data_IF_654087908926
#
_entry.id   IF_654087908926
#
_cell.length_a   1.000
_cell.length_b   1.000
_cell.length_c   1.000
_cell.angle_alpha   90.00
_cell.angle_beta   90.00
_cell.angle_gamma   90.00
#
_symmetry.space_group_name_H-M   'P 1'
#
loop_
_entity.id
_entity.type
_entity.pdbx_description
1 polymer ?
#
# COMPACT_ATOMS: atom_id res chain seq x y z
N UNK A 1 0.92 -20.79 -6.76
CA UNK A 1 0.39 -21.28 -5.29
C UNK A 1 0.07 -20.04 -4.36
N UNK A 2 -1.10 -19.26 -4.34
CA UNK A 2 -1.02 -18.21 -3.57
C UNK A 2 -1.05 -18.34 -2.61
N UNK A 3 0.17 -18.12 -1.73
CA UNK A 3 0.19 -18.45 -0.14
C UNK A 3 -0.52 -17.46 0.50
N UNK A 4 -1.72 -17.43 1.20
CA UNK A 4 -2.62 -16.69 2.07
C UNK A 4 -1.76 -16.13 2.84
N UNK A 5 -0.96 -15.16 2.75
CA UNK A 5 -0.09 -14.56 3.67
C UNK A 5 -0.85 -13.75 4.65
N UNK A 6 -0.73 -13.52 5.76
CA UNK A 6 -1.53 -12.31 6.97
C UNK A 6 -0.62 -11.18 6.30
N UNK A 7 -1.37 -10.14 5.40
CA UNK A 7 -0.78 -8.82 5.68
C UNK A 7 -1.19 -8.16 6.11
N UNK A 8 -0.20 -7.64 7.65
CA UNK A 8 -0.85 -6.25 8.65
C UNK A 8 -0.73 -4.78 7.82
N UNK A 9 -1.05 -3.89 8.37
CA UNK A 9 -1.27 -2.76 8.07
C UNK A 9 0.41 -2.00 8.12
N UNK A 10 1.22 -2.50 8.83
CA UNK A 10 2.33 -2.41 9.18
C UNK A 10 3.33 -2.86 8.22
N UNK A 11 2.62 -4.21 7.72
CA UNK A 11 3.45 -5.29 6.69
C UNK A 11 3.16 -4.43 5.73
N UNK A 12 1.88 -3.55 5.04
CA UNK A 12 1.78 -2.76 4.13
C UNK A 12 2.69 -1.94 4.33
N UNK A 13 2.77 -0.93 5.07
CA UNK A 13 3.41 0.26 4.74
C UNK A 13 4.98 -0.17 4.74
N UNK A 14 5.67 -1.42 5.20
CA UNK A 14 7.00 -1.80 5.05
C UNK A 14 7.48 -2.12 3.51
N UNK A 15 6.10 -2.99 2.59
CA UNK A 15 6.06 -3.28 1.47
C UNK A 15 6.08 -1.87 0.31
N UNK A 16 6.03 -1.20 0.65
CA UNK A 16 5.39 0.52 0.28
C UNK A 16 6.67 0.81 0.23
N UNK A 17 7.36 0.62 1.13
CA UNK A 17 8.85 1.84 1.77
C UNK A 17 9.85 0.78 0.52
N UNK A 18 9.62 -0.30 0.51
CA UNK A 18 10.59 -1.24 -0.25
C UNK A 18 10.20 -0.78 -1.86
N UNK A 19 9.51 -0.59 -2.04
CA UNK A 19 9.13 -0.60 -3.85
C UNK A 19 9.74 0.96 -3.23
N UNK A 20 9.49 2.34 -2.76
CA UNK A 20 9.89 3.57 -2.58
C UNK A 20 11.70 3.73 -3.00
N UNK A 21 12.07 2.55 -2.09
CA UNK A 21 13.78 2.49 -2.15
C UNK A 21 14.07 1.63 -3.17
N UNK A 22 13.54 1.09 -3.99
CA UNK A 22 13.80 0.35 -4.96
C UNK A 22 13.83 0.85 -6.25
N UNK A 23 13.03 2.08 -6.58
CA UNK A 23 12.78 2.77 -7.87
C UNK A 23 12.69 4.22 -7.37
N UNK A 24 13.34 4.75 -6.52
CA UNK A 24 13.89 5.78 -5.95
C UNK A 24 12.74 6.62 -5.66
N UNK A 25 11.47 6.65 -6.01
CA UNK A 25 10.12 7.66 -6.15
C UNK A 25 9.71 7.62 -4.53
N UNK A 26 8.87 8.43 -3.78
CA UNK A 26 7.99 8.19 -2.95
C UNK A 26 6.72 7.77 -3.38
N UNK A 27 5.71 7.09 -2.37
CA UNK A 27 4.57 6.69 -2.63
C UNK A 27 3.89 7.51 -3.59
N UNK A 28 3.87 9.02 -2.88
CA UNK A 28 3.59 10.30 -3.44
C UNK A 28 3.65 10.20 -5.08
N UNK A 29 4.73 10.23 -5.45
CA UNK A 29 5.42 9.94 -6.98
C UNK A 29 4.33 8.82 -7.53
N UNK A 30 4.95 7.71 -6.80
CA UNK A 30 4.16 6.23 -7.74
C UNK A 30 2.81 6.56 -7.94
N UNK A 31 1.89 7.28 -6.69
CA UNK A 31 0.77 7.21 -6.53
C UNK A 31 0.42 8.37 -8.08
N UNK A 32 0.99 9.42 -8.11
CA UNK A 32 0.94 10.19 -9.20
C UNK A 32 0.78 9.52 -10.86
N UNK A 33 2.61 8.88 -11.24
CA UNK A 33 2.49 8.52 -12.43
C UNK A 33 1.84 7.25 -12.69
N UNK A 34 0.92 6.97 -11.65
CA UNK A 34 -0.41 5.33 -11.69
C UNK A 34 -1.54 6.10 -12.07
N UNK A 35 -2.16 7.24 -11.74
CA UNK A 35 -2.88 8.26 -11.76
C UNK A 35 -2.85 8.33 -13.35
N UNK A 36 -1.93 8.88 -13.80
CA UNK A 36 -1.24 9.58 -15.10
C UNK A 36 -1.18 8.40 -16.22
N UNK A 37 -1.29 7.33 -16.00
CA UNK A 37 -0.72 5.65 -16.66
C UNK A 37 0.48 5.52 -17.24
N UNK A 38 1.52 6.53 -16.21
CA UNK A 38 2.76 6.34 -16.45
C UNK A 38 3.40 4.94 -16.07
N UNK A 39 2.72 4.46 -14.95
CA UNK A 39 2.88 2.96 -14.25
C UNK A 39 2.62 2.02 -15.31
N UNK A 40 3.41 1.49 -16.27
CA UNK A 40 3.18 0.26 -17.09
C UNK A 40 2.36 -0.76 -16.77
N UNK A 41 2.62 -2.01 -17.37
CA UNK A 41 1.59 -3.08 -17.08
C UNK A 41 3.14 -4.04 -16.29
N UNK A 42 4.12 -3.48 -15.89
CA UNK A 42 5.15 -4.00 -15.22
C UNK A 42 4.44 -4.86 -14.02
N UNK A 43 5.01 -6.28 -13.56
CA UNK A 43 4.07 -7.17 -12.67
C UNK A 43 4.50 -6.86 -10.91
N UNK A 44 5.82 -6.00 -10.82
CA UNK A 44 5.81 -5.25 -9.72
C UNK A 44 5.30 -4.03 -9.49
N UNK A 45 5.03 -2.97 -10.30
CA UNK A 45 4.22 -2.07 -10.68
C UNK A 45 3.05 -1.97 -10.24
N UNK A 46 2.67 -3.61 -10.75
CA UNK A 46 1.17 -3.65 -10.55
C UNK A 46 0.46 -4.13 -8.92
N UNK A 47 1.66 -4.68 -8.65
CA UNK A 47 1.86 -5.24 -7.23
C UNK A 47 2.16 -4.04 -6.32
N UNK A 48 2.63 -3.12 -6.54
CA UNK A 48 2.71 -2.05 -5.76
C UNK A 48 1.29 -1.51 -5.58
N UNK A 49 0.90 -1.11 -6.82
CA UNK A 49 -0.75 -0.51 -6.97
C UNK A 49 -1.48 -1.69 -5.99
N UNK A 50 -1.89 -2.93 -6.12
CA UNK A 50 -2.51 -3.57 -5.38
C UNK A 50 -2.45 -3.23 -3.81
N UNK A 51 -0.66 -3.39 -3.55
CA UNK A 51 -0.99 -3.01 -1.69
C UNK A 51 -1.20 -1.92 -1.55
N UNK A 52 -1.03 -0.46 -2.69
CA UNK A 52 -1.44 0.92 -2.56
C UNK A 52 -3.10 1.00 -2.12
N UNK A 53 -3.58 0.12 -2.79
CA UNK A 53 -5.18 0.21 -2.70
C UNK A 53 -5.45 -0.34 -1.38
N UNK A 54 -5.03 -1.43 -0.76
CA UNK A 54 -5.17 -2.42 0.12
C UNK A 54 -5.22 -1.12 1.33
N UNK A 55 -3.94 -0.61 1.23
CA UNK A 55 -3.18 0.12 2.26
C UNK A 55 -4.46 1.37 2.47
N UNK A 56 -4.83 2.10 1.40
CA UNK A 56 -5.80 3.05 1.33
C UNK A 56 -7.22 2.75 1.85
N UNK A 57 -7.72 1.47 1.81
CA UNK A 57 -8.98 0.32 2.51
C UNK A 57 -9.23 0.26 3.50
N UNK A 58 -7.99 0.09 3.90
CA UNK A 58 -7.81 -0.49 5.40
C UNK A 58 -7.46 0.49 6.45
N UNK A 59 -7.11 1.77 5.89
CA UNK A 59 -6.69 2.85 7.21
C UNK A 59 -8.41 3.48 7.37
N UNK A 60 -9.22 3.51 6.97
CA UNK A 60 -10.33 3.85 7.94
C UNK A 60 -10.87 3.17 8.79
N UNK A 61 -10.86 1.87 8.28
CA UNK A 61 -11.47 0.69 9.26
C UNK A 61 -10.39 0.77 10.54
N UNK A 62 -9.00 1.08 10.34
CA UNK A 62 -7.88 1.22 11.51
C UNK A 62 -7.92 2.04 12.46
N UNK A 63 -8.28 3.21 11.95
CA UNK A 63 -8.54 4.41 12.50
C UNK A 63 -10.04 4.61 13.34
N UNK A 64 -11.14 3.95 13.11
CA UNK A 64 -12.05 3.19 13.51
C UNK A 64 -11.55 2.69 14.82
N UNK A 65 -10.91 1.58 14.45
CA UNK A 65 -10.65 0.56 15.83
C UNK A 65 -9.30 0.82 16.81
N UNK A 66 -8.81 1.98 16.23
CA UNK A 66 -8.08 2.83 17.47
C UNK A 66 -9.20 3.74 18.44
N UNK A 67 -9.94 4.48 17.31
CA UNK A 67 -10.58 5.45 18.49
C UNK A 67 -11.24 4.93 19.23
N UNK A 68 -12.14 3.60 18.81
CA UNK A 68 -13.19 3.01 19.34
C UNK A 68 -12.18 1.77 21.15
N UNK A 69 -10.76 1.91 20.98
CA UNK A 69 -9.75 1.56 21.42
C UNK A 69 -9.83 2.39 23.00
N UNK A 70 -9.92 3.53 22.13
CA UNK A 70 -8.87 4.95 23.19
C UNK A 70 -10.31 5.33 23.71
N UNK A 71 -11.45 5.12 23.52
CA UNK A 71 -12.76 5.72 24.17
C UNK A 71 -13.21 4.86 24.97
N UNK A 72 -12.67 3.31 25.48
CA UNK A 72 -12.99 2.85 26.28
C UNK A 72 -12.19 2.47 27.88
#
# INVERSE_FOLDING_TARGET
MLTSQRVTFDGLSERLRTYERKYGYSTIEFFRRYQDGELGDDDDLMMWAGLYHLYLTSLPVRQFMQSELMAA
#
